data_IF_091309502674
#
_entry.id   IF_091309502674
#
_cell.length_a   1.000
_cell.length_b   1.000
_cell.length_c   1.000
_cell.angle_alpha   90.00
_cell.angle_beta   90.00
_cell.angle_gamma   90.00
#
_symmetry.space_group_name_H-M   'P 1'
#
loop_
_entity.id
_entity.type
_entity.pdbx_description
1 polymer ?
#
# COMPACT_ATOMS: atom_id res chain seq x y z
N UNK A 1 -11.78 -18.67 25.91
CA UNK A 1 -11.47 -19.32 24.56
C UNK A 1 -11.57 -18.39 23.67
N UNK A 2 -10.16 -18.89 22.82
CA UNK A 2 -9.85 -17.67 21.81
C UNK A 2 -10.76 -17.59 20.67
N UNK A 3 -10.94 -16.18 20.16
CA UNK A 3 -11.59 -16.00 18.74
C UNK A 3 -11.92 -16.95 17.69
N UNK A 4 -10.87 -17.99 17.74
CA UNK A 4 -10.84 -19.39 16.67
C UNK A 4 -11.59 -20.67 17.10
N UNK A 5 -12.36 -20.68 18.02
CA UNK A 5 -13.10 -21.76 18.85
C UNK A 5 -12.08 -22.91 18.54
N UNK A 6 -10.77 -22.97 18.24
CA UNK A 6 -9.86 -23.95 18.30
C UNK A 6 -9.42 -24.81 20.05
N UNK A 7 -9.56 -25.85 20.23
CA UNK A 7 -8.85 -26.60 21.41
C UNK A 7 -7.38 -26.86 21.21
N UNK A 8 -6.97 -26.59 22.43
CA UNK A 8 -5.34 -27.13 22.41
C UNK A 8 -4.03 -27.82 21.65
N UNK A 9 -5.22 -28.98 22.07
CA UNK A 9 -4.63 -30.27 21.68
C UNK A 9 -4.88 -30.63 19.56
N UNK A 10 -5.46 -29.18 19.41
CA UNK A 10 -6.17 -29.49 17.46
C UNK A 10 -4.90 -29.33 17.13
N UNK A 11 -4.48 -30.35 16.18
CA UNK A 11 -3.80 -30.42 15.01
C UNK A 11 -3.03 -29.15 14.22
N UNK A 12 -2.07 -28.83 13.79
CA UNK A 12 -1.26 -27.97 13.52
C UNK A 12 -1.85 -27.31 12.34
N UNK A 13 -2.47 -28.64 10.92
CA UNK A 13 -3.53 -28.11 9.94
C UNK A 13 -5.01 -27.40 10.44
N UNK A 14 -5.27 -27.67 11.48
CA UNK A 14 -6.84 -27.95 11.76
C UNK A 14 -6.45 -26.28 12.40
N UNK A 15 -5.63 -25.66 13.09
CA UNK A 15 -5.27 -24.67 13.71
C UNK A 15 -5.43 -23.55 11.91
N UNK A 16 -4.25 -24.01 10.90
CA UNK A 16 -4.33 -22.63 10.18
C UNK A 16 -5.36 -22.84 9.13
N UNK A 17 -5.96 -24.12 9.31
CA UNK A 17 -7.50 -23.76 8.53
C UNK A 17 -8.47 -22.88 9.25
N UNK A 18 -8.72 -23.10 10.65
CA UNK A 18 -9.27 -22.51 10.81
C UNK A 18 -8.86 -20.90 11.07
N UNK A 19 -7.74 -20.85 11.24
CA UNK A 19 -7.35 -18.85 11.31
C UNK A 19 -7.05 -18.67 9.80
N UNK A 20 -7.11 -19.59 8.75
CA UNK A 20 -7.50 -19.24 7.40
C UNK A 20 -9.21 -18.75 7.29
N UNK A 21 -10.05 -19.29 7.49
CA UNK A 21 -11.34 -19.50 7.80
C UNK A 21 -11.91 -18.37 8.24
N UNK A 22 -11.44 -18.11 9.47
CA UNK A 22 -11.62 -16.34 9.86
C UNK A 22 -11.59 -15.16 9.61
N UNK A 23 -10.40 -15.25 9.00
CA UNK A 23 -9.19 -13.91 8.06
C UNK A 23 -10.48 -13.76 6.88
N UNK A 24 -10.96 -14.64 6.23
CA UNK A 24 -11.86 -14.37 5.20
C UNK A 24 -13.54 -14.67 5.54
N UNK A 25 -13.73 -14.86 6.89
CA UNK A 25 -15.13 -14.73 7.38
C UNK A 25 -15.63 -13.01 6.94
N UNK A 26 -16.65 -13.25 6.40
CA UNK A 26 -17.59 -12.07 6.55
C UNK A 26 -18.15 -11.07 7.33
N UNK A 27 -18.15 -11.87 8.95
CA UNK A 27 -18.27 -11.10 9.99
C UNK A 27 -16.98 -10.58 10.25
N UNK A 28 -15.81 -10.84 9.85
CA UNK A 28 -14.72 -10.45 10.33
C UNK A 28 -14.41 -9.05 10.18
N UNK A 29 -14.31 -7.57 10.91
CA UNK A 29 -14.54 -6.89 10.01
C UNK A 29 -12.57 -5.99 10.15
N UNK A 30 -11.88 -6.92 10.65
CA UNK A 30 -10.41 -6.32 10.80
C UNK A 30 -9.88 -6.57 9.68
N UNK A 31 -9.75 -7.75 8.56
CA UNK A 31 -9.60 -8.02 7.14
C UNK A 31 -9.46 -6.93 6.49
N UNK A 32 -10.97 -6.49 6.09
CA UNK A 32 -11.15 -5.38 5.25
C UNK A 32 -10.70 -4.12 5.49
N UNK A 33 -10.63 -3.70 7.03
CA UNK A 33 -10.01 -2.64 7.51
C UNK A 33 -8.44 -2.42 7.08
N UNK A 34 -8.04 -2.97 7.58
CA UNK A 34 -6.32 -3.19 7.94
C UNK A 34 -6.27 -3.10 5.87
N UNK A 35 -6.49 -4.10 5.03
CA UNK A 35 -6.30 -3.50 3.58
C UNK A 35 -6.77 -1.99 3.28
N UNK A 36 -7.99 -1.81 3.21
CA UNK A 36 -8.29 -0.65 3.17
C UNK A 36 -7.42 0.18 3.64
N UNK A 37 -6.70 0.21 4.90
CA UNK A 37 -5.91 1.06 5.46
C UNK A 37 -4.78 0.83 4.82
N UNK A 38 -3.90 0.13 4.31
CA UNK A 38 -2.72 -0.15 3.39
C UNK A 38 -2.88 0.31 1.99
N UNK A 39 -4.08 0.10 1.31
CA UNK A 39 -4.10 0.84 0.51
C UNK A 39 -4.15 2.48 -0.13
N UNK A 40 -4.72 2.39 1.16
CA UNK A 40 -4.46 4.36 1.46
C UNK A 40 -3.89 4.59 2.06
N UNK A 41 -3.12 3.93 2.77
CA UNK A 41 -1.30 4.72 3.02
C UNK A 41 -0.64 4.51 1.94
N UNK A 42 -0.36 3.49 0.71
CA UNK A 42 0.23 3.42 -0.35
C UNK A 42 -0.44 4.71 -1.24
N UNK A 43 -1.44 5.02 -1.62
CA UNK A 43 -1.87 6.38 -2.05
C UNK A 43 -1.84 7.53 -1.46
N UNK A 44 -2.02 8.18 -0.09
CA UNK A 44 -1.84 9.00 0.33
C UNK A 44 -0.54 9.09 1.20
N UNK A 45 -0.07 8.47 1.75
CA UNK A 45 1.50 8.67 1.64
C UNK A 45 1.74 7.96 3.74
N UNK A 46 0.27 8.54 3.76
CA UNK A 46 -0.14 7.57 5.20
C UNK A 46 -0.98 6.96 5.52
N UNK A 47 -1.20 6.35 6.59
CA UNK A 47 -2.64 5.25 6.94
C UNK A 47 -3.72 6.12 7.48
N UNK A 48 -4.94 6.15 7.28
CA UNK A 48 -5.78 6.61 8.37
C UNK A 48 -5.77 6.15 9.97
N UNK A 49 -5.05 4.62 9.66
CA UNK A 49 -4.48 4.24 11.49
C UNK A 49 -2.82 4.34 11.03
N UNK A 50 -2.30 5.18 11.70
CA UNK A 50 -0.64 4.97 11.87
C UNK A 50 0.22 3.89 11.85
N UNK A 51 -0.52 3.01 12.61
CA UNK A 51 0.08 1.60 13.27
C UNK A 51 -0.55 0.73 12.60
N UNK A 52 -0.35 0.69 11.04
CA UNK A 52 -0.54 -0.27 9.92
C UNK A 52 -0.65 -1.67 10.21
N UNK A 53 -0.04 -2.18 11.07
CA UNK A 53 0.78 -3.71 11.56
C UNK A 53 -0.31 -4.20 12.85
N UNK A 54 -0.47 -2.80 13.65
CA UNK A 54 -1.54 -2.90 15.10
C UNK A 54 -3.11 -2.07 15.15
N UNK A 55 -3.63 -3.22 14.55
CA UNK A 55 -5.14 -2.26 14.88
C UNK A 55 -5.90 -2.97 16.56
N UNK A 56 -5.27 -3.07 17.33
CA UNK A 56 -5.87 -4.04 18.59
C UNK A 56 -5.73 -2.70 19.68
N UNK A 57 -5.42 -2.93 20.58
CA UNK A 57 -5.53 -2.09 22.10
C UNK A 57 -4.13 -1.27 22.23
N UNK A 58 -3.23 -1.79 21.77
CA UNK A 58 -1.90 -0.73 21.71
C UNK A 58 -1.71 -0.40 20.28
N UNK A 59 -2.41 -0.02 19.53
CA UNK A 59 -2.55 0.82 18.13
C UNK A 59 -2.98 1.89 18.17
N UNK A 60 -2.57 2.74 18.00
CA UNK A 60 -3.50 3.98 17.35
C UNK A 60 -4.65 4.00 17.43
N UNK A 61 -5.41 5.41 17.43
CA UNK A 61 -6.93 4.89 16.96
C UNK A 61 -7.19 5.70 15.31
N UNK A 62 -8.28 5.56 14.80
CA UNK A 62 -8.10 6.13 13.21
C UNK A 62 -8.12 7.46 13.40
N UNK A 63 -7.46 8.39 12.82
CA UNK A 63 -7.75 9.81 12.28
C UNK A 63 -9.35 9.92 11.96
N UNK A 64 -9.90 9.10 11.10
CA UNK A 64 -11.42 9.31 10.42
C UNK A 64 -11.74 7.98 10.91
N UNK A 65 -12.80 7.34 11.37
CA UNK A 65 -13.00 5.86 12.02
C UNK A 65 -13.90 5.77 11.08
N UNK A 66 -15.10 6.85 11.07
CA UNK A 66 -16.40 6.38 10.04
C UNK A 66 -15.76 6.28 8.69
N UNK A 67 -14.89 7.18 7.91
CA UNK A 67 -14.25 6.93 6.75
C UNK A 67 -13.60 5.26 6.34
N UNK A 68 -12.50 5.16 7.78
CA UNK A 68 -12.45 3.56 7.35
C UNK A 68 -13.29 2.62 7.56
N UNK A 69 -14.39 2.78 8.29
CA UNK A 69 -15.45 2.11 8.10
C UNK A 69 -16.33 1.63 6.89
N UNK A 70 -16.31 2.94 6.25
CA UNK A 70 -16.81 3.07 4.56
C UNK A 70 -15.90 2.31 3.85
N UNK A 71 -14.75 3.10 3.70
CA UNK A 71 -13.58 2.27 3.18
C UNK A 71 -13.52 0.53 3.11
N UNK A 72 -13.80 0.09 4.24
CA UNK A 72 -13.59 -1.35 4.43
C UNK A 72 -15.11 -2.03 4.19
N UNK A 73 -16.21 -1.25 3.98
CA UNK A 73 -17.09 -1.94 3.52
C UNK A 73 -17.34 -1.86 2.11
N UNK A 74 -16.85 -0.78 1.53
CA UNK A 74 -16.91 -0.61 0.24
C UNK A 74 -15.80 -1.17 -0.76
N UNK A 75 -14.63 -1.65 -0.01
CA UNK A 75 -13.79 -2.76 -0.44
C UNK A 75 -14.32 -4.30 -0.16
N UNK A 76 -15.09 -4.59 0.65
CA UNK A 76 -15.67 -5.98 1.04
C UNK A 76 -17.07 -5.88 0.04
N UNK A 77 -17.67 -5.14 0.67
CA UNK A 77 -19.06 -5.46 -0.37
C UNK A 77 -19.57 -3.50 -1.29
N UNK A 78 -19.11 -3.60 -2.02
CA UNK A 78 -19.07 -2.74 -2.77
C UNK A 78 -20.57 -1.90 -3.31
N UNK A 79 -20.91 -0.69 -3.01
CA UNK A 79 -22.30 -0.50 -3.47
C UNK A 79 -22.43 -0.63 -5.17
N UNK A 80 -21.26 -0.98 -5.86
CA UNK A 80 -21.32 -0.68 -6.78
C UNK A 80 -21.30 -2.60 -7.69
N UNK A 81 -21.12 -2.32 -9.07
CA UNK A 81 -21.83 -3.66 -9.65
C UNK A 81 -20.73 -4.96 -9.47
N UNK A 82 -21.39 -5.65 -9.43
CA UNK A 82 -21.53 -7.61 -8.96
C UNK A 82 -20.02 -7.31 -9.68
N UNK A 83 -19.27 -8.08 -8.80
CA UNK A 83 -17.63 -8.69 -9.16
C UNK A 83 -16.42 -7.85 -8.99
N UNK A 84 -16.60 -6.65 -8.57
CA UNK A 84 -15.68 -5.50 -7.78
C UNK A 84 -15.06 -5.67 -6.54
N UNK A 85 -15.94 -6.50 -5.30
CA UNK A 85 -15.74 -6.89 -4.16
C UNK A 85 -14.09 -7.38 -4.04
N UNK A 86 -13.27 -7.03 -3.24
CA UNK A 86 -11.77 -7.14 -3.24
C UNK A 86 -11.05 -6.77 -4.20
N UNK A 87 -11.61 -6.06 -5.02
CA UNK A 87 -10.73 -5.63 -6.19
C UNK A 87 -9.84 -4.13 -5.57
N UNK A 88 -8.68 -4.70 -5.47
CA UNK A 88 -7.67 -3.73 -5.16
C UNK A 88 -7.39 -2.64 -6.63
N UNK A 89 -7.57 -3.31 -7.61
CA UNK A 89 -7.34 -1.69 -8.84
C UNK A 89 -9.07 -1.19 -8.66
N UNK A 90 -10.24 -1.71 -8.85
CA UNK A 90 -11.46 -0.85 -8.44
C UNK A 90 -11.26 0.23 -7.53
N UNK A 91 -10.60 -0.49 -6.20
CA UNK A 91 -10.69 0.25 -5.08
C UNK A 91 -9.65 1.28 -5.27
N UNK A 92 -8.77 1.54 -5.74
CA UNK A 92 -7.43 2.31 -6.01
C UNK A 92 -8.05 3.57 -6.68
N UNK A 93 -8.53 2.90 -8.29
CA UNK A 93 -9.60 4.13 -8.97
C UNK A 93 -10.41 4.47 -8.19
N UNK A 94 -10.90 4.54 -7.32
CA UNK A 94 -12.29 5.09 -5.94
C UNK A 94 -11.36 6.10 -5.35
N UNK A 95 -10.24 5.81 -5.17
CA UNK A 95 -9.05 6.57 -4.22
C UNK A 95 -8.69 7.60 -5.09
N UNK A 96 -7.96 7.32 -6.43
CA UNK A 96 -7.60 8.49 -7.09
C UNK A 96 -7.85 8.90 -7.78
N UNK A 97 -9.67 9.00 -7.50
CA UNK A 97 -11.02 9.72 -8.51
C UNK A 97 -11.52 10.54 -7.49
N UNK A 98 -10.98 10.73 -5.94
CA UNK A 98 -11.68 11.16 -4.96
C UNK A 98 -10.86 12.74 -4.95
N UNK A 99 -11.77 13.82 -4.69
CA UNK A 99 -11.68 15.38 -4.26
C UNK A 99 -10.93 14.72 -3.45
N UNK A 100 -10.43 14.15 -2.24
CA UNK A 100 -9.15 13.86 -1.28
C UNK A 100 -7.99 14.06 -2.51
N UNK A 101 -7.59 12.95 -2.93
CA UNK A 101 -6.76 12.85 -3.91
C UNK A 101 -6.68 14.16 -5.05
N UNK A 102 -7.63 14.55 -5.50
CA UNK A 102 -7.50 15.78 -6.40
C UNK A 102 -6.89 17.14 -5.95
N UNK A 103 -6.95 17.21 -4.37
CA UNK A 103 -6.53 18.63 -3.62
C UNK A 103 -5.17 18.96 -3.92
N UNK A 104 -4.68 20.27 -4.52
CA UNK A 104 -3.78 20.42 -4.35
C UNK A 104 -3.02 20.51 -3.19
N UNK A 105 -1.32 19.97 -3.49
CA UNK A 105 -0.54 20.23 -2.21
C UNK A 105 0.29 21.24 -1.72
N UNK A 106 -0.30 22.23 -2.65
CA UNK A 106 -0.04 23.52 -1.74
C UNK A 106 -0.18 24.20 -0.44
N UNK A 107 0.99 24.59 0.20
CA UNK A 107 1.07 24.82 1.94
C UNK A 107 -0.37 26.21 1.54
N UNK A 108 -1.18 26.02 3.00
CA UNK A 108 -2.07 27.49 3.43
C UNK A 108 -1.57 27.90 4.90
N UNK A 109 -1.11 29.09 5.11
CA UNK A 109 -0.70 29.44 6.54
C UNK A 109 -1.49 28.92 7.71
N UNK A 110 -2.72 29.14 7.63
CA UNK A 110 -3.83 28.66 7.89
C UNK A 110 -3.95 27.00 8.21
N UNK A 111 -4.02 26.78 7.11
CA UNK A 111 -3.85 25.07 7.28
C UNK A 111 -2.32 24.48 8.18
N UNK A 112 -1.30 24.83 8.07
CA UNK A 112 -0.11 24.48 8.57
C UNK A 112 -0.50 24.66 10.18
N UNK A 113 -1.19 26.19 10.48
CA UNK A 113 -1.21 26.07 12.21
C UNK A 113 -1.89 25.16 12.39
N UNK A 114 -3.08 24.78 11.89
CA UNK A 114 -3.97 24.02 12.07
C UNK A 114 -3.63 22.51 12.33
N UNK A 115 -3.57 21.99 11.25
CA UNK A 115 -2.55 20.63 10.90
C UNK A 115 -1.53 20.88 10.00
N UNK A 116 -0.48 20.82 10.47
CA UNK A 116 1.05 20.67 10.00
C UNK A 116 0.85 19.57 9.46
N UNK A 117 0.38 17.90 9.94
CA UNK A 117 0.82 16.86 9.15
C UNK A 117 -0.33 16.36 8.45
N UNK A 118 -1.39 17.72 8.03
CA UNK A 118 -2.03 17.28 7.05
C UNK A 118 -3.19 16.08 7.36
N UNK A 119 -3.05 15.46 8.42
CA UNK A 119 -4.06 14.46 8.63
C UNK A 119 -5.23 14.45 8.60
N UNK A 120 -5.64 15.70 8.61
CA UNK A 120 -7.52 15.77 7.83
C UNK A 120 -7.83 16.36 6.37
N UNK A 121 -7.17 15.86 5.76
CA UNK A 121 -7.01 16.01 4.55
C UNK A 121 -7.46 17.40 3.78
N UNK A 122 -6.98 18.49 4.53
CA UNK A 122 -7.13 19.95 3.87
C UNK A 122 -6.12 20.29 2.68
N UNK A 123 -5.27 19.13 2.43
CA UNK A 123 -4.54 19.38 1.54
C UNK A 123 -4.18 17.95 0.95
N UNK A 124 -3.63 17.25 -0.36
CA UNK A 124 -2.65 16.70 -0.83
C UNK A 124 -1.27 15.76 0.33
N UNK A 125 -1.15 15.45 0.94
CA UNK A 125 -0.22 15.59 1.70
C UNK A 125 1.39 15.28 0.87
N UNK A 126 2.22 15.83 1.04
CA UNK A 126 3.59 15.99 -0.08
C UNK A 126 4.41 14.29 0.96
N UNK A 127 4.84 13.72 0.18
CA UNK A 127 5.43 12.55 0.67
C UNK A 127 6.75 12.53 -0.69
N UNK A 128 7.89 11.65 0.23
CA UNK A 128 9.11 11.31 -0.55
C UNK A 128 8.27 10.03 -1.14
N UNK A 129 8.75 9.99 -2.96
CA UNK A 129 8.60 8.57 -3.49
C UNK A 129 9.67 8.25 -3.53
N UNK A 130 9.80 6.85 -3.71
CA UNK A 130 10.55 5.84 -3.86
C UNK A 130 11.53 6.23 -5.15
N UNK A 131 13.29 5.74 -4.77
CA UNK A 131 13.77 5.83 -6.03
C UNK A 131 13.60 4.68 -7.55
N UNK A 132 12.96 4.25 -7.17
CA UNK A 132 12.42 3.29 -8.03
C UNK A 132 11.19 3.60 -9.18
N UNK A 133 10.45 4.67 -8.10
CA UNK A 133 9.12 5.30 -9.02
C UNK A 133 9.41 6.65 -9.86
N UNK A 134 10.91 7.14 -9.23
CA UNK A 134 11.33 8.24 -10.00
C UNK A 134 12.22 8.08 -11.05
N UNK A 135 12.96 6.71 -11.18
CA UNK A 135 13.52 6.36 -12.39
C UNK A 135 12.62 5.50 -13.57
N UNK A 136 11.55 5.16 -12.90
CA UNK A 136 10.68 4.29 -14.02
C UNK A 136 9.68 5.88 -14.25
N UNK A 137 9.73 6.68 -13.40
CA UNK A 137 9.37 8.01 -14.18
C UNK A 137 10.22 8.51 -15.12
N UNK A 138 11.74 8.91 -14.85
CA UNK A 138 12.31 9.15 -15.93
C UNK A 138 12.13 8.73 -17.30
N UNK A 139 12.41 6.91 -16.93
CA UNK A 139 12.64 6.12 -18.19
C UNK A 139 10.84 6.29 -19.13
N UNK A 140 10.18 6.69 -19.01
CA UNK A 140 8.56 6.84 -19.37
C UNK A 140 8.41 7.93 -19.80
N UNK A 141 9.14 9.37 -19.26
CA UNK A 141 9.48 10.72 -20.11
C UNK A 141 10.06 10.69 -20.85
N UNK A 142 11.42 9.61 -20.79
CA UNK A 142 12.47 9.59 -21.82
C UNK A 142 12.00 8.82 -23.35
N UNK A 143 10.58 8.09 -22.80
CA UNK A 143 9.94 7.09 -24.11
C UNK A 143 10.95 5.95 -24.11
N UNK A 144 11.91 5.42 -22.92
CA UNK A 144 12.37 4.36 -23.17
C UNK A 144 12.27 3.46 -21.79
N UNK A 145 11.16 3.46 -21.27
CA UNK A 145 10.42 2.30 -20.36
C UNK A 145 9.56 0.97 -21.16
N UNK A 146 10.47 -0.11 -20.82
CA UNK A 146 9.94 -1.18 -21.33
C UNK A 146 9.17 -1.98 -20.03
N UNK A 147 7.82 -1.84 -20.65
CA UNK A 147 6.79 -2.38 -19.76
C UNK A 147 6.59 -3.79 -19.62
N UNK A 148 7.10 -4.55 -20.30
CA UNK A 148 7.38 -6.24 -20.50
C UNK A 148 7.63 -6.61 -18.98
N UNK A 149 6.22 -7.52 -18.33
CA UNK A 149 6.44 -7.94 -17.19
C UNK A 149 7.23 -9.84 -17.31
N UNK A 150 7.37 -10.42 -16.34
CA UNK A 150 8.31 -11.09 -16.00
C UNK A 150 9.62 -11.85 -16.43
N UNK A 151 10.20 -12.75 -16.46
CA UNK A 151 11.60 -13.06 -17.28
C UNK A 151 12.64 -12.81 -15.74
N UNK A 152 14.04 -13.12 -16.05
CA UNK A 152 15.05 -13.02 -15.30
C UNK A 152 15.04 -11.64 -14.90
N UNK A 153 15.01 -11.02 -13.56
CA UNK A 153 15.79 -9.29 -13.16
C UNK A 153 17.09 -9.37 -13.31
N UNK A 154 16.93 -7.88 -13.62
CA UNK A 154 18.31 -7.24 -13.93
C UNK A 154 18.95 -6.66 -13.25
N UNK A 155 20.13 -6.04 -13.29
CA UNK A 155 20.87 -5.70 -12.26
C UNK A 155 21.63 -4.42 -12.96
N UNK A 156 21.48 -3.20 -12.61
CA UNK A 156 22.04 -1.94 -12.78
C UNK A 156 23.63 -1.70 -12.36
N UNK A 157 23.61 -2.43 -11.43
CA UNK A 157 25.04 -2.56 -11.07
C UNK A 157 25.63 -4.23 -10.77
N UNK A 158 26.77 -4.03 -11.08
CA UNK A 158 27.64 -5.47 -11.11
C UNK A 158 29.07 -5.08 -10.54
N UNK A 159 28.73 -6.04 -9.07
CA UNK A 159 30.14 -5.79 -7.90
C UNK A 159 30.96 -6.71 -8.79
N UNK A 160 32.75 -6.46 -9.24
CA UNK A 160 33.52 -7.40 -9.43
C UNK A 160 34.54 -6.81 -8.03
N UNK A 161 34.50 -8.24 -7.98
CA UNK A 161 35.59 -8.44 -6.50
C UNK A 161 37.15 -8.45 -6.98
N UNK A 162 38.19 -7.30 -6.78
CA UNK A 162 39.58 -7.26 -7.15
C UNK A 162 40.26 -7.46 -5.88
N UNK A 163 41.98 -8.04 -5.99
CA UNK A 163 42.50 -8.62 -5.07
C UNK A 163 42.11 -7.14 -3.83
N UNK A 164 42.21 -6.01 -4.36
CA UNK A 164 42.51 -5.11 -3.37
C UNK A 164 41.09 -3.99 -3.08
N UNK A 165 39.79 -4.44 -4.16
CA UNK A 165 39.24 -3.41 -3.96
C UNK A 165 37.73 -3.65 -4.78
N UNK A 166 36.14 -3.48 -4.00
CA UNK A 166 35.56 -3.80 -4.91
C UNK A 166 35.06 -2.83 -6.29
N UNK A 167 35.22 -3.49 -7.17
CA UNK A 167 35.10 -2.51 -8.47
C UNK A 167 33.89 -2.74 -9.08
N UNK A 168 32.99 -1.10 -8.89
CA UNK A 168 31.41 -1.41 -9.54
C UNK A 168 31.43 -1.51 -11.06
N UNK A 169 30.62 -2.21 -11.44
CA UNK A 169 30.20 -2.02 -13.18
C UNK A 169 29.49 -1.67 -13.15
N UNK A 170 28.92 -0.43 -14.23
CA UNK A 170 27.39 -0.02 -14.92
C UNK A 170 26.97 -0.77 -15.89
N UNK A 171 25.52 -1.25 -16.11
CA UNK A 171 24.90 -2.46 -17.10
C UNK A 171 23.85 -0.94 -17.31
N UNK A 172 24.49 -0.23 -18.39
CA UNK A 172 23.31 0.53 -19.42
C UNK A 172 22.36 0.35 -20.22
N UNK A 173 22.22 -1.20 -20.47
CA UNK A 173 22.24 -1.98 -21.80
C UNK A 173 20.42 -1.91 -21.89
N UNK A 174 19.84 -2.13 -22.76
CA UNK A 174 18.50 -1.49 -22.98
C UNK A 174 17.76 -2.56 -21.93
N UNK A 175 17.94 -3.68 -21.16
CA UNK A 175 17.40 -4.86 -20.46
C UNK A 175 17.58 -3.88 -19.36
N UNK A 176 18.05 -2.92 -18.74
CA UNK A 176 17.72 -2.16 -17.60
C UNK A 176 17.04 -1.03 -17.55
N UNK A 177 16.44 -0.93 -18.89
CA UNK A 177 14.92 -0.04 -18.98
C UNK A 177 14.08 -0.45 -18.55
N UNK A 178 13.35 -2.19 -18.13
CA UNK A 178 12.30 -2.17 -17.77
C UNK A 178 12.42 -1.94 -15.96
N UNK A 179 10.88 -1.41 -16.06
CA UNK A 179 10.30 -1.15 -15.21
C UNK A 179 10.87 -2.31 -13.62
N UNK A 180 11.46 -1.32 -12.54
CA UNK A 180 11.70 -1.45 -11.28
C UNK A 180 10.80 -2.03 -9.90
N UNK A 181 9.47 -2.37 -10.34
CA UNK A 181 8.59 -1.96 -9.69
C UNK A 181 7.27 -3.34 -10.08
#
# INVERSE_FOLDING_TARGET
QGALGVQGDASGHLRRARFADWVVDSSNPLTARVMANRIWQHVFGAGLVVTGGDFGRAGAPPSHPELLDWLAAEFSNPSRPEGTAWSMKEFIRMLVTSDAFLRSSAPSAKGLEKDAGSTLLWRFPPRRVEAEVIRDGILLASGKLNPEMGGRSYRIHNVKKTYAQWKVVNNFGSDTWRRMI
#
